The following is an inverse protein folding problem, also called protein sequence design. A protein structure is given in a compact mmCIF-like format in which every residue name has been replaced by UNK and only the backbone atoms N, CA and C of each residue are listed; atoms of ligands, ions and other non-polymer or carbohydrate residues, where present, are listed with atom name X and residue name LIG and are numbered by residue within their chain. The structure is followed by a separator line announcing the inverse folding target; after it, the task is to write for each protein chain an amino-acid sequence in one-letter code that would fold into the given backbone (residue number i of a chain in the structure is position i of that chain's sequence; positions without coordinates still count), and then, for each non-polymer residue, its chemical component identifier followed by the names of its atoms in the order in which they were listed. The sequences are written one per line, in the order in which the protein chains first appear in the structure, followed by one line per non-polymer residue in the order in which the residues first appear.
data_IF_621639720845
#
_entry.id   IF_621639720845
#
_cell.length_a   1.000
_cell.length_b   1.000
_cell.length_c   1.000
_cell.angle_alpha   90.00
_cell.angle_beta   90.00
_cell.angle_gamma   90.00
#
_symmetry.space_group_name_H-M   'P 1'
#
loop_
_entity.id
_entity.type
_entity.pdbx_description
1 polymer ?
#
# COMPACT_ATOMS: atom_id res chain seq x y z
N UNK A 1 -2.96 5.12 7.77
CA UNK A 1 -1.69 4.76 7.83
C UNK A 1 -0.94 6.04 7.88
N UNK A 2 -0.86 6.72 7.24
CA UNK A 2 0.14 8.24 6.87
C UNK A 2 1.18 8.71 7.97
N UNK A 3 -0.28 9.30 9.46
CA UNK A 3 0.21 10.17 10.16
C UNK A 3 0.56 9.43 11.46
N UNK A 4 1.43 8.02 11.37
CA UNK A 4 2.49 7.67 12.59
C UNK A 4 3.65 8.31 12.61
N UNK A 5 3.48 9.02 13.75
CA UNK A 5 4.76 9.82 14.40
C UNK A 5 6.00 9.50 14.70
N UNK A 6 6.37 8.56 14.57
CA UNK A 6 7.88 7.68 14.39
C UNK A 6 8.32 7.11 12.90
N UNK A 7 7.61 7.39 11.70
CA UNK A 7 8.11 7.60 10.81
C UNK A 7 9.16 8.70 10.26
N UNK A 8 10.34 8.75 9.80
CA UNK A 8 11.18 9.41 8.86
C UNK A 8 10.72 9.67 7.99
N UNK A 9 11.40 10.79 7.73
CA UNK A 9 10.88 11.70 6.14
C UNK A 9 11.00 10.90 4.97
N UNK A 10 11.99 10.08 4.79
CA UNK A 10 11.75 8.92 3.86
C UNK A 10 10.75 7.64 3.59
N UNK A 11 10.40 7.79 4.90
CA UNK A 11 9.62 6.51 4.85
C UNK A 11 7.96 7.13 4.84
N UNK A 12 7.87 8.47 5.06
CA UNK A 12 6.66 9.38 4.95
C UNK A 12 6.85 9.42 3.23
N UNK A 13 7.43 9.44 2.57
CA UNK A 13 7.30 9.79 0.94
C UNK A 13 7.22 8.22 0.30
N UNK A 14 7.88 7.72 0.52
CA UNK A 14 7.34 6.56 0.52
C UNK A 14 6.03 5.93 0.36
N UNK A 15 5.97 5.98 1.26
CA UNK A 15 4.49 5.92 1.96
C UNK A 15 3.39 6.61 1.07
N UNK A 16 3.42 7.96 0.80
CA UNK A 16 2.80 8.68 0.07
C UNK A 16 2.99 8.42 -1.38
N UNK A 17 3.80 7.89 -1.79
CA UNK A 17 4.13 7.01 -3.18
C UNK A 17 3.61 5.72 -3.11
N UNK A 18 3.80 4.65 -2.43
CA UNK A 18 3.02 3.67 -2.31
C UNK A 18 1.21 3.50 -2.26
N UNK A 19 0.84 4.54 -1.52
CA UNK A 19 -0.61 5.27 -1.45
C UNK A 19 -1.16 5.46 -2.72
N UNK A 20 -0.62 6.39 -3.31
CA UNK A 20 -0.72 7.15 -4.98
C UNK A 20 -0.73 5.77 -6.00
N UNK A 21 0.59 5.19 -5.38
CA UNK A 21 0.77 4.03 -6.38
C UNK A 21 -0.78 2.75 -6.19
N UNK A 22 -0.92 2.53 -5.16
CA UNK A 22 -2.05 1.52 -5.25
C UNK A 22 -3.64 1.62 -5.18
N UNK A 23 -4.02 3.69 -5.24
CA UNK A 23 -5.05 4.26 -5.27
C UNK A 23 -5.30 5.18 -6.39
N UNK A 24 -4.31 5.94 -7.47
CA UNK A 24 -4.40 6.54 -7.88
C UNK A 24 -3.26 7.09 -8.65
N UNK A 25 -2.45 6.31 -9.16
CA UNK A 25 -1.15 6.06 -9.73
C UNK A 25 -1.31 7.12 -11.17
N UNK A 26 -2.26 7.84 -11.31
CA UNK A 26 -2.62 8.43 -12.51
C UNK A 26 -2.29 10.03 -11.76
N UNK A 27 -2.26 10.35 -10.78
CA UNK A 27 -1.79 11.43 -9.91
C UNK A 27 0.09 11.16 -9.52
N UNK A 28 0.52 10.54 -9.38
CA UNK A 28 1.65 10.48 -9.66
C UNK A 28 2.83 11.34 -10.60
N UNK A 29 3.37 12.15 -10.17
CA UNK A 29 3.76 13.61 -11.01
C UNK A 29 4.79 13.99 -10.56
N UNK A 30 5.88 14.67 -11.41
CA UNK A 30 7.16 15.15 -11.27
C UNK A 30 7.47 15.80 -9.44
N UNK A 31 6.55 16.20 -8.72
CA UNK A 31 6.48 16.79 -7.23
C UNK A 31 6.76 15.33 -6.83
N UNK A 32 5.96 14.26 -6.84
CA UNK A 32 5.84 13.31 -6.09
C UNK A 32 7.37 12.79 -6.04
N UNK A 33 7.83 12.58 -7.45
CA UNK A 33 9.36 12.03 -7.76
C UNK A 33 10.36 13.08 -7.13
N UNK A 34 10.16 14.08 -7.11
CA UNK A 34 10.84 15.35 -6.50
C UNK A 34 10.98 15.23 -4.99
N UNK A 35 10.09 14.46 -4.35
CA UNK A 35 9.35 14.49 -3.32
C UNK A 35 10.81 13.12 -2.66
N UNK A 36 10.36 11.81 -3.65
CA UNK A 36 10.85 11.05 -3.47
C UNK A 36 12.82 11.65 -3.31
N UNK A 37 13.45 12.02 -4.26
CA UNK A 37 14.27 12.39 -4.75
C UNK A 37 15.38 12.91 -3.85
N UNK A 38 14.88 13.85 -2.77
CA UNK A 38 15.47 13.70 -1.44
C UNK A 38 15.75 12.75 -0.65
N UNK A 39 15.44 11.77 -0.40
CA UNK A 39 15.34 10.44 -0.25
C UNK A 39 16.21 9.52 -0.52
N UNK A 40 15.61 9.14 -1.38
CA UNK A 40 17.07 7.88 -2.12
C UNK A 40 17.84 8.66 -3.82
N UNK A 41 18.40 7.41 -4.46
CA UNK A 41 18.92 7.70 -5.46
C UNK A 41 18.16 7.00 -6.33
N UNK A 42 17.93 7.08 -7.82
CA UNK A 42 17.60 6.58 -9.03
C UNK A 42 17.28 4.84 -8.79
N UNK A 43 18.74 4.34 -8.56
CA UNK A 43 18.25 2.71 -8.20
C UNK A 43 17.24 2.48 -7.64
N UNK A 44 17.32 3.41 -6.11
CA UNK A 44 16.20 2.95 -5.20
C UNK A 44 14.73 3.31 -5.41
N UNK A 45 15.10 4.23 -6.27
CA UNK A 45 13.50 4.60 -6.75
C UNK A 45 13.11 4.12 -7.69
N UNK A 46 13.73 2.90 -8.02
CA UNK A 46 13.56 1.65 -9.71
C UNK A 46 12.92 1.05 -8.44
N UNK A 47 13.68 0.46 -7.48
CA UNK A 47 13.46 -0.52 -6.76
C UNK A 47 12.30 -0.25 -5.80
N UNK A 48 11.76 0.51 -5.13
CA UNK A 48 10.50 1.21 -4.72
C UNK A 48 9.65 1.01 -5.52
N UNK A 49 9.67 1.42 -7.52
CA UNK A 49 8.34 0.99 -7.81
C UNK A 49 8.34 -0.52 -8.02
N UNK A 50 9.44 -1.09 -8.10
CA UNK A 50 9.13 -2.30 -8.64
C UNK A 50 8.42 -3.46 -7.24
N UNK A 51 8.78 -3.16 -6.15
CA UNK A 51 8.70 -3.69 -4.87
C UNK A 51 6.62 -3.31 -5.05
N UNK A 52 6.83 -2.23 -4.74
CA UNK A 52 5.26 -1.89 -5.13
C UNK A 52 4.38 -2.50 -6.03
N UNK A 53 5.16 -2.37 -7.43
CA UNK A 53 4.47 -2.99 -7.82
C UNK A 53 3.95 -4.44 -7.81
N UNK A 54 5.02 -5.41 -7.29
CA UNK A 54 4.85 -7.14 -7.17
C UNK A 54 3.86 -6.95 -6.24
N UNK A 55 3.94 -6.02 -4.80
CA UNK A 55 3.34 -6.06 -3.54
C UNK A 55 1.86 -5.98 -3.71
N UNK A 56 1.42 -4.52 -4.73
CA UNK A 56 0.37 -4.89 -5.41
C UNK A 56 -0.36 -5.51 -6.30
N UNK A 57 0.77 -6.53 -7.24
CA UNK A 57 -0.08 -7.78 -7.97
C UNK A 57 -0.03 -8.31 -7.63
N UNK A 58 0.14 -9.24 -6.18
CA UNK A 58 0.32 -10.22 -5.27
C UNK A 58 -0.72 -10.18 -4.60
N UNK A 59 -0.99 -8.95 -3.95
CA UNK A 59 -2.53 -8.92 -3.06
C UNK A 59 -3.77 -8.81 -3.92
N UNK A 60 -3.43 -8.43 -5.17
CA UNK A 60 -4.59 -8.14 -5.99
C UNK A 60 -5.05 -9.95 -6.32
N UNK A 61 -3.81 -10.46 -7.03
CA UNK A 61 -3.96 -11.96 -7.72
C UNK A 61 -4.19 -12.66 -6.11
N UNK A 62 -3.77 -12.42 -4.93
CA UNK A 62 -4.56 -13.39 -3.41
C UNK A 62 -5.92 -12.96 -3.33
N UNK A 63 -6.40 -11.69 -3.80
CA UNK A 63 -7.94 -11.33 -3.43
C UNK A 63 -8.85 -12.18 -4.32
N UNK A 64 -8.45 -12.42 -5.75
CA UNK A 64 -9.22 -13.48 -6.63
C UNK A 64 -9.27 -14.83 -6.03
N UNK A 65 -8.45 -15.52 -5.30
CA UNK A 65 -8.34 -16.42 -4.72
C UNK A 65 -9.15 -16.90 -3.20
N UNK A 66 -9.82 -15.61 -3.10
CA UNK A 66 -10.03 -15.84 -1.71
C UNK A 66 -9.61 -16.64 -0.42
N UNK A 67 -8.17 -16.20 -0.17
CA UNK A 67 -7.03 -17.22 0.44
C UNK A 67 -7.84 -16.42 1.77
N UNK A 68 -8.77 -17.14 2.63
CA UNK A 68 -9.31 -16.95 3.79
C UNK A 68 -9.32 -18.24 5.19
N UNK A 69 -8.85 -19.35 4.66
CA UNK A 69 -8.37 -20.36 5.37
C UNK A 69 -7.60 -20.52 6.46
N UNK A 70 -6.50 -19.51 6.62
CA UNK A 70 -5.62 -19.67 7.27
C UNK A 70 -5.42 -18.25 8.60
N UNK A 71 -6.15 -17.42 8.44
CA UNK A 71 -6.83 -16.24 8.89
C UNK A 71 -7.81 -16.67 10.02
N UNK A 72 -7.55 -16.17 11.32
CA UNK A 72 -8.18 -16.16 12.38
C UNK A 72 -10.07 -15.92 12.83
N UNK A 73 -10.80 -16.59 12.55
CA UNK A 73 -12.39 -16.67 12.80
C UNK A 73 -12.76 -15.30 12.32
N UNK A 74 -12.33 -14.32 13.63
CA UNK A 74 -12.54 -12.79 13.40
C UNK A 74 -12.52 -11.95 11.79
N UNK A 75 -11.37 -12.67 11.22
CA UNK A 75 -10.43 -12.03 9.74
C UNK A 75 -11.46 -12.42 8.65
N UNK A 76 -12.12 -13.88 8.71
CA UNK A 76 -13.00 -14.27 7.67
C UNK A 76 -14.16 -13.37 7.34
N UNK A 77 -13.97 -12.48 6.04
CA UNK A 77 -14.96 -11.73 5.74
C UNK A 77 -16.59 -12.54 5.67
N UNK A 78 -17.55 -12.17 5.98
CA UNK A 78 -19.28 -12.50 5.91
C UNK A 78 -19.56 -11.71 5.22
N UNK A 79 -19.03 -10.92 4.52
CA UNK A 79 -19.59 -10.17 3.72
C UNK A 79 -19.58 -10.10 2.08
N UNK A 80 -20.49 -10.59 1.16
CA UNK A 80 -20.67 -10.53 -0.08
C UNK A 80 -20.29 -9.36 -0.73
N UNK A 81 -19.67 -8.22 -0.16
CA UNK A 81 -18.61 -7.50 -1.25
C UNK A 81 -17.50 -7.23 -1.10
N UNK A 82 -16.94 -6.98 -2.80
CA UNK A 82 -15.72 -7.13 -3.31
C UNK A 82 -14.52 -6.66 -2.18
N UNK A 83 -13.62 -7.53 -1.93
CA UNK A 83 -12.35 -7.10 -1.08
C UNK A 83 -11.71 -6.44 -1.94
N UNK A 84 -11.41 -4.78 -1.78
CA UNK A 84 -10.88 -3.74 -2.77
C UNK A 84 -9.85 -2.96 -1.88
N UNK A 85 -8.63 -3.10 -1.95
CA UNK A 85 -7.75 -2.34 -0.82
C UNK A 85 -7.73 -1.12 -0.08
N UNK A 86 -8.44 -0.62 -1.09
CA UNK A 86 -9.23 0.58 -1.18
C UNK A 86 -10.74 1.23 -0.63
N UNK A 87 -11.21 0.00 -0.19
CA UNK A 87 -12.57 -0.23 0.08
C UNK A 87 -13.02 -1.14 1.63
N UNK A 88 -11.47 -0.91 2.15
CA UNK A 88 -11.88 -2.03 3.27
C UNK A 88 -12.11 -0.90 4.77
N UNK A 89 -13.35 -0.52 5.41
CA UNK A 89 -13.30 0.20 6.52
C UNK A 89 -12.78 -0.34 7.25
N UNK A 90 -11.12 0.95 7.44
CA UNK A 90 -10.28 0.10 8.70
C UNK A 90 -10.80 -0.09 9.98
N UNK A 91 -10.18 -1.36 10.33
CA UNK A 91 -10.08 -1.91 11.55
C UNK A 91 -9.61 -1.34 12.22
N UNK A 92 -9.88 -1.03 13.52
CA UNK A 92 -8.82 -0.12 14.46
C UNK A 92 -8.06 -1.78 15.34
N UNK A 93 -6.97 -1.81 15.09
CA UNK A 93 -6.28 -2.74 15.87
C UNK A 93 -6.25 -2.04 17.42
N UNK A 94 -6.95 -2.94 18.50
CA UNK A 94 -7.11 -2.23 19.66
C UNK A 94 -6.48 -3.77 20.32
N UNK A 95 -4.89 -3.54 21.25
CA UNK A 95 -4.76 -4.35 22.31
C UNK A 95 -4.68 -5.57 22.14
#
# INVERSE_FOLDING_TARGET
PGDADDLSPAERSALRFADLFASDHLSIDDAVYDDLRRHFTEDELVELGVDCAYALGIGRLTATWDVTDDVPDAFRSTSESSIAPWFSDGVVASG
#
